data_IF_508471287479
#
_entry.id   IF_508471287479
#
_cell.length_a   1.000
_cell.length_b   1.000
_cell.length_c   1.000
_cell.angle_alpha   90.00
_cell.angle_beta   90.00
_cell.angle_gamma   90.00
#
_symmetry.space_group_name_H-M   'P 1'
#
loop_
_entity.id
_entity.type
_entity.pdbx_description
1 polymer ?
#
# COMPACT_ATOMS: atom_id res chain seq x y z
N UNK A 1 59.43 14.70 35.27
CA UNK A 1 58.50 14.53 34.02
C UNK A 1 57.77 14.01 34.08
N UNK A 2 56.47 15.06 33.52
CA UNK A 2 55.24 15.03 33.71
C UNK A 2 54.87 13.89 31.71
N UNK A 3 53.96 13.41 31.95
CA UNK A 3 53.72 13.00 30.63
C UNK A 3 52.09 13.89 29.55
N UNK A 4 52.78 14.40 28.61
CA UNK A 4 50.94 14.65 27.71
C UNK A 4 50.51 13.92 27.27
N UNK A 5 49.67 13.89 27.36
CA UNK A 5 48.94 12.71 26.77
C UNK A 5 47.98 13.44 25.41
N UNK A 6 48.11 13.79 24.24
CA UNK A 6 47.13 14.15 23.55
C UNK A 6 46.22 13.31 22.69
N UNK A 7 45.10 13.82 23.34
CA UNK A 7 43.68 13.53 22.67
C UNK A 7 43.25 13.59 21.37
N UNK A 8 43.41 13.05 20.29
CA UNK A 8 42.96 12.83 19.17
C UNK A 8 41.98 12.72 18.75
N UNK A 9 40.54 13.57 18.71
CA UNK A 9 39.46 13.78 18.52
C UNK A 9 39.48 13.11 17.03
N UNK A 10 38.56 11.92 16.69
CA UNK A 10 38.31 11.21 15.66
C UNK A 10 37.01 12.16 14.58
N UNK A 11 36.47 12.57 14.43
CA UNK A 11 35.41 13.00 13.44
C UNK A 11 35.19 11.93 12.52
N UNK A 12 33.99 11.24 12.88
CA UNK A 12 33.71 10.04 11.94
C UNK A 12 32.86 11.17 11.29
N UNK A 13 32.80 11.41 10.38
CA UNK A 13 31.99 12.36 9.21
C UNK A 13 30.77 11.19 8.53
N UNK A 14 29.70 11.15 9.21
CA UNK A 14 28.40 10.34 8.79
C UNK A 14 27.91 10.40 7.46
N UNK A 15 28.70 10.52 6.07
CA UNK A 15 28.03 10.55 5.19
C UNK A 15 26.82 9.75 5.12
N UNK A 16 25.79 10.28 5.33
CA UNK A 16 24.56 10.14 4.89
C UNK A 16 24.39 10.12 3.20
N UNK A 17 24.51 8.62 2.93
CA UNK A 17 24.49 8.69 1.08
C UNK A 17 22.98 8.73 0.77
N UNK A 18 22.35 9.59 0.50
CA UNK A 18 20.77 10.32 -0.03
C UNK A 18 21.12 9.40 -1.17
N UNK A 19 20.68 8.20 -1.36
CA UNK A 19 20.49 7.93 -3.00
C UNK A 19 19.14 8.16 -3.42
N UNK A 20 18.99 9.24 -3.78
CA UNK A 20 18.45 9.43 -5.18
C UNK A 20 17.20 8.68 -5.30
N UNK A 21 16.08 8.34 -5.15
CA UNK A 21 15.24 7.44 -6.19
C UNK A 21 14.82 8.45 -7.26
N UNK A 22 15.96 7.54 -8.57
CA UNK A 22 15.36 7.63 -9.46
C UNK A 22 13.98 7.40 -9.83
N UNK A 23 13.34 8.34 -10.21
CA UNK A 23 12.65 8.43 -10.82
C UNK A 23 12.72 8.36 -11.99
N UNK A 24 12.28 7.38 -12.77
CA UNK A 24 13.11 7.36 -14.76
C UNK A 24 11.83 8.03 -14.74
N UNK A 25 12.15 9.20 -15.08
CA UNK A 25 11.25 9.87 -15.85
C UNK A 25 11.88 9.58 -17.07
N UNK A 26 10.87 8.73 -17.71
CA UNK A 26 11.07 8.42 -19.40
C UNK A 26 10.95 9.81 -20.60
N UNK A 27 12.18 10.02 -20.95
CA UNK A 27 12.63 11.46 -20.97
C UNK A 27 11.75 11.47 -22.92
N UNK A 28 10.95 10.10 -23.31
CA UNK A 28 9.82 10.73 -24.48
C UNK A 28 8.87 9.87 -24.05
N UNK A 29 7.83 9.75 -23.43
CA UNK A 29 6.62 9.11 -22.68
C UNK A 29 5.93 10.43 -23.35
N UNK A 30 4.82 10.47 -24.34
CA UNK A 30 4.08 11.11 -24.58
C UNK A 30 3.51 11.89 -23.39
N UNK A 31 3.32 13.59 -22.99
CA UNK A 31 2.59 13.64 -22.03
C UNK A 31 1.40 13.12 -22.43
N UNK A 32 0.59 12.94 -21.02
CA UNK A 32 -0.82 12.63 -20.63
C UNK A 32 -1.60 13.83 -21.20
N UNK A 33 -2.30 13.42 -22.61
CA UNK A 33 -3.42 14.72 -22.89
C UNK A 33 -3.62 14.94 -21.47
N UNK A 34 -3.88 16.48 -21.22
CA UNK A 34 -4.55 17.05 -20.45
C UNK A 34 -6.32 16.75 -20.22
N UNK A 35 -6.20 15.80 -18.72
CA UNK A 35 -7.40 15.12 -19.35
C UNK A 35 -8.53 16.51 -19.15
N UNK A 36 -9.95 16.26 -19.68
CA UNK A 36 -10.74 17.39 -19.45
C UNK A 36 -10.84 17.50 -17.74
N UNK A 37 -11.17 18.72 -17.43
CA UNK A 37 -11.58 18.60 -16.04
C UNK A 37 -12.83 18.05 -16.25
N UNK A 38 -12.42 16.65 -14.97
CA UNK A 38 -12.96 16.20 -14.28
C UNK A 38 -14.14 16.48 -13.54
N UNK A 39 -15.40 16.85 -14.33
CA UNK A 39 -16.82 17.20 -13.54
C UNK A 39 -17.34 15.72 -12.74
N UNK A 40 -18.31 16.38 -11.86
CA UNK A 40 -19.02 14.71 -11.47
C UNK A 40 -19.35 13.88 -12.51
N UNK A 41 -20.11 13.98 -13.09
CA UNK A 41 -20.53 13.91 -14.74
C UNK A 41 -19.65 13.52 -15.87
N UNK A 42 -18.31 13.23 -15.91
CA UNK A 42 -17.33 13.08 -16.94
C UNK A 42 -17.49 11.96 -17.49
N UNK A 43 -18.31 11.96 -18.74
CA UNK A 43 -18.33 10.69 -19.46
C UNK A 43 -16.87 9.98 -19.53
N UNK A 44 -17.56 8.35 -19.37
CA UNK A 44 -16.25 7.47 -19.20
C UNK A 44 -15.45 7.39 -18.03
N UNK A 45 -16.28 7.72 -16.58
CA UNK A 45 -15.69 7.72 -15.00
C UNK A 45 -16.99 7.84 -14.45
N UNK A 46 -16.89 7.26 -13.32
CA UNK A 46 -17.64 7.25 -12.62
C UNK A 46 -18.40 8.40 -12.36
N UNK A 47 -19.65 8.43 -11.42
CA UNK A 47 -20.82 9.58 -11.32
C UNK A 47 -20.03 9.81 -10.06
N UNK A 48 -19.29 11.14 -9.46
CA UNK A 48 -18.83 11.54 -8.26
C UNK A 48 -19.59 12.49 -7.66
N UNK A 49 -19.20 12.48 -6.12
CA UNK A 49 -19.81 14.09 -5.45
C UNK A 49 -18.76 14.52 -5.28
N UNK A 50 -18.23 15.97 -6.15
CA UNK A 50 -17.45 16.93 -5.79
C UNK A 50 -17.73 17.69 -4.40
N UNK A 51 -16.28 17.50 -4.04
CA UNK A 51 -16.07 18.68 -2.69
C UNK A 51 -15.53 19.92 -2.73
N UNK A 52 -16.17 20.98 -1.71
CA UNK A 52 -15.50 21.86 -1.80
C UNK A 52 -14.01 21.63 -1.57
N UNK A 53 -13.11 22.36 -2.07
CA UNK A 53 -11.62 22.50 -1.77
C UNK A 53 -11.27 22.47 -0.66
N UNK A 54 -10.56 21.63 -0.24
CA UNK A 54 -9.81 21.24 0.74
C UNK A 54 -10.66 20.71 1.57
N UNK A 55 -12.02 20.11 1.38
CA UNK A 55 -12.24 18.44 2.07
C UNK A 55 -11.97 17.94 1.64
N UNK A 56 -12.57 16.52 2.65
CA UNK A 56 -12.08 15.07 2.24
C UNK A 56 -13.31 14.24 2.51
N UNK A 57 -13.92 13.42 1.88
CA UNK A 57 -14.87 12.64 2.19
C UNK A 57 -15.42 12.15 3.64
N UNK A 58 -16.86 12.04 3.70
CA UNK A 58 -16.97 11.56 5.12
C UNK A 58 -16.91 10.46 5.27
N UNK A 59 -16.66 10.51 6.93
CA UNK A 59 -16.17 8.89 7.11
C UNK A 59 -17.18 7.90 7.52
N UNK A 60 -18.14 8.49 6.91
CA UNK A 60 -19.68 7.67 7.02
C UNK A 60 -20.30 7.05 5.87
N UNK A 61 -19.28 7.76 4.77
CA UNK A 61 -20.09 7.59 3.20
C UNK A 61 -19.51 6.56 2.38
N UNK A 62 -20.07 5.50 1.55
CA UNK A 62 -19.60 4.98 0.34
C UNK A 62 -19.59 5.94 -0.80
N UNK A 63 -19.24 5.44 -1.76
CA UNK A 63 -19.09 6.19 -3.11
C UNK A 63 -17.97 6.46 -3.83
N UNK A 64 -18.15 7.39 -4.72
CA UNK A 64 -16.96 8.04 -5.32
C UNK A 64 -17.17 9.95 -4.78
N UNK A 65 -16.08 10.51 -5.15
CA UNK A 65 -15.57 11.52 -4.60
C UNK A 65 -14.97 12.30 -5.25
N UNK A 66 -14.81 13.30 -5.51
CA UNK A 66 -13.31 14.44 -6.32
C UNK A 66 -13.40 15.84 -5.35
N UNK A 67 -11.66 15.61 -4.46
CA UNK A 67 -11.09 16.35 -3.60
C UNK A 67 -10.59 17.74 -4.92
N UNK A 68 -10.74 18.81 -4.32
CA UNK A 68 -9.95 19.81 -4.72
C UNK A 68 -8.51 20.15 -4.97
N UNK A 69 -7.99 20.80 -5.76
CA UNK A 69 -6.86 21.05 -5.69
C UNK A 69 -5.39 21.34 -4.54
N UNK A 70 -6.14 21.94 -3.84
CA UNK A 70 -5.57 22.12 -2.22
C UNK A 70 -5.58 21.21 -1.29
N UNK A 71 -4.11 20.96 -0.90
CA UNK A 71 -3.94 19.74 -0.20
C UNK A 71 -3.20 19.96 1.02
N UNK A 72 -3.90 20.17 2.47
CA UNK A 72 -3.46 20.67 3.87
C UNK A 72 -3.13 19.56 4.32
N UNK A 73 -2.36 19.33 4.95
CA UNK A 73 -2.07 18.22 5.82
C UNK A 73 -2.53 18.04 7.59
N UNK A 74 -3.06 17.13 7.67
CA UNK A 74 -4.18 16.78 8.55
C UNK A 74 -3.60 17.31 10.18
N UNK A 75 -4.40 17.79 10.90
CA UNK A 75 -3.80 18.31 12.14
C UNK A 75 -3.45 16.40 12.95
N UNK A 76 -3.59 15.73 12.85
CA UNK A 76 -3.59 14.41 13.14
C UNK A 76 -2.09 14.22 12.78
N UNK A 77 -1.60 14.27 11.61
CA UNK A 77 -0.01 14.05 11.66
C UNK A 77 1.19 14.13 12.22
N UNK A 78 0.64 15.43 13.20
CA UNK A 78 1.47 15.61 14.33
C UNK A 78 1.65 15.50 15.44
N UNK A 79 2.32 15.02 15.96
CA UNK A 79 2.47 15.22 17.48
C UNK A 79 1.74 15.76 18.62
N UNK A 80 0.60 15.24 19.13
CA UNK A 80 -0.27 16.23 19.70
C UNK A 80 0.14 16.56 21.43
N UNK A 81 0.28 17.41 21.94
CA UNK A 81 0.58 17.68 23.32
C UNK A 81 -0.82 16.60 24.38
N UNK A 82 -0.35 15.27 25.11
CA UNK A 82 -1.31 14.98 25.99
C UNK A 82 -1.83 13.87 25.60
N UNK A 83 -1.49 13.73 24.06
CA UNK A 83 -1.87 12.16 23.23
C UNK A 83 -0.49 11.15 23.89
N UNK A 84 -1.00 10.04 24.49
CA UNK A 84 -0.21 8.98 24.38
C UNK A 84 0.17 8.39 23.06
N UNK A 85 1.72 8.49 23.31
CA UNK A 85 2.60 7.61 21.90
C UNK A 85 2.54 6.48 22.13
N UNK A 86 2.55 5.47 21.08
CA UNK A 86 2.89 4.78 20.77
C UNK A 86 4.37 4.21 20.81
N UNK A 87 4.66 2.61 20.85
CA UNK A 87 6.15 2.15 21.11
C UNK A 87 6.65 1.76 19.53
N UNK A 88 7.81 1.94 19.02
CA UNK A 88 7.77 1.43 17.60
C UNK A 88 9.31 0.99 17.82
N UNK A 89 8.84 -0.43 17.40
CA UNK A 89 9.96 -1.57 17.49
C UNK A 89 10.58 -1.59 15.89
N UNK A 90 11.42 -2.01 15.92
CA UNK A 90 12.32 -2.42 14.44
C UNK A 90 12.94 -3.62 14.16
N UNK A 91 12.80 -4.20 13.23
CA UNK A 91 13.78 -5.91 13.63
C UNK A 91 13.73 -5.86 11.72
N UNK A 92 14.70 -6.90 11.74
CA UNK A 92 15.45 -7.46 9.85
C UNK A 92 14.86 -8.73 10.22
N UNK A 93 14.89 -9.00 9.03
CA UNK A 93 14.55 -10.43 8.28
C UNK A 93 15.37 -10.50 7.06
N UNK A 94 16.66 -11.76 7.34
CA UNK A 94 17.14 -11.41 6.08
C UNK A 94 16.41 -12.78 5.43
N UNK A 95 16.40 -12.39 4.07
CA UNK A 95 15.61 -13.23 2.78
C UNK A 95 16.17 -14.94 3.34
N UNK A 96 17.47 -15.25 3.20
CA UNK A 96 17.64 -16.58 3.39
C UNK A 96 17.28 -17.62 4.43
N UNK A 97 16.48 -16.31 5.40
CA UNK A 97 15.45 -17.47 6.06
C UNK A 97 13.98 -17.51 6.18
N UNK A 98 13.88 -16.83 5.06
CA UNK A 98 12.38 -16.97 4.17
C UNK A 98 12.48 -18.29 3.58
N UNK A 99 10.82 -18.91 3.71
CA UNK A 99 10.90 -20.09 2.68
C UNK A 99 10.07 -19.80 1.44
N UNK A 100 9.57 -18.35 1.43
CA UNK A 100 8.42 -18.09 0.20
C UNK A 100 9.47 -16.92 -0.65
N UNK A 101 9.95 -16.10 0.07
CA UNK A 101 11.16 -14.57 -0.77
C UNK A 101 12.59 -15.30 -0.59
N UNK A 102 13.16 -16.02 -0.71
CA UNK A 102 14.60 -16.12 -0.57
C UNK A 102 15.09 -14.87 -1.12
N UNK A 103 15.10 -14.14 -2.02
CA UNK A 103 15.48 -13.55 -2.72
C UNK A 103 15.91 -12.95 -4.21
N UNK A 104 15.26 -12.33 -4.86
CA UNK A 104 15.78 -12.38 -6.39
C UNK A 104 16.23 -10.90 -7.03
N UNK A 105 17.31 -10.97 -7.75
CA UNK A 105 17.27 -9.64 -8.46
C UNK A 105 17.62 -9.58 -10.41
N UNK A 106 16.88 -8.67 -10.51
CA UNK A 106 16.92 -8.95 -12.23
C UNK A 106 18.21 -8.38 -13.06
N UNK A 107 18.40 -9.23 -13.70
CA UNK A 107 19.46 -9.15 -14.50
C UNK A 107 19.91 -7.73 -15.53
N UNK A 108 20.52 -7.23 -15.76
CA UNK A 108 21.27 -6.05 -16.05
C UNK A 108 20.84 -6.11 -17.34
N UNK A 109 20.36 -4.76 -18.28
CA UNK A 109 19.71 -4.35 -19.68
C UNK A 109 19.20 -5.20 -19.97
N UNK A 110 18.31 -6.39 -19.09
CA UNK A 110 17.18 -7.20 -19.41
C UNK A 110 15.70 -6.52 -19.80
N UNK A 111 15.36 -5.07 -19.36
CA UNK A 111 14.32 -4.64 -18.95
C UNK A 111 14.27 -3.89 -19.77
N UNK A 112 12.64 -4.05 -20.62
CA UNK A 112 12.25 -2.96 -21.31
C UNK A 112 12.79 -2.86 -23.10
N UNK A 113 13.64 -3.93 -23.18
CA UNK A 113 14.07 -4.45 -24.42
C UNK A 113 12.83 -5.37 -25.23
N UNK A 114 12.88 -4.58 -26.60
CA UNK A 114 11.51 -5.25 -27.45
C UNK A 114 11.75 -6.65 -27.51
N UNK A 115 10.92 -7.49 -27.57
CA UNK A 115 10.25 -9.01 -28.24
C UNK A 115 10.83 -8.91 -29.53
N UNK A 116 12.45 -9.98 -30.07
CA UNK A 116 12.69 -9.75 -31.19
C UNK A 116 11.43 -10.46 -32.48
N UNK A 117 10.59 -11.41 -31.30
CA UNK A 117 9.61 -11.46 -31.94
C UNK A 117 8.18 -10.80 -32.31
N UNK A 118 8.19 -9.86 -31.32
CA UNK A 118 6.84 -9.37 -31.04
C UNK A 118 7.05 -8.20 -30.26
N UNK A 119 8.06 -6.86 -31.20
CA UNK A 119 8.33 -5.56 -30.74
C UNK A 119 7.17 -4.73 -30.01
N UNK A 120 6.08 -5.37 -29.98
CA UNK A 120 4.89 -4.50 -29.45
C UNK A 120 5.11 -5.29 -27.64
N UNK A 121 5.57 -6.21 -26.94
CA UNK A 121 6.05 -7.00 -26.20
C UNK A 121 7.45 -6.38 -25.55
N UNK A 122 7.71 -6.05 -24.72
CA UNK A 122 8.41 -6.10 -23.59
C UNK A 122 9.33 -7.34 -23.05
N UNK A 123 10.12 -7.87 -23.63
CA UNK A 123 11.08 -8.90 -23.19
C UNK A 123 11.22 -8.75 -21.11
N UNK A 124 10.57 -9.22 -20.36
CA UNK A 124 10.65 -9.36 -18.93
C UNK A 124 11.34 -10.53 -18.88
N UNK A 125 12.74 -10.28 -18.70
CA UNK A 125 13.82 -10.59 -18.40
C UNK A 125 14.11 -11.56 -17.59
N UNK A 126 15.40 -11.94 -17.15
CA UNK A 126 15.89 -13.00 -16.24
C UNK A 126 16.29 -12.49 -15.25
N UNK A 127 15.72 -13.46 -14.07
CA UNK A 127 15.85 -12.83 -12.78
C UNK A 127 17.22 -13.99 -12.04
N UNK A 128 18.15 -13.48 -11.19
CA UNK A 128 18.69 -14.68 -10.53
C UNK A 128 18.79 -14.91 -8.77
N UNK A 129 18.69 -15.39 -8.70
CA UNK A 129 18.96 -15.46 -6.84
C UNK A 129 20.03 -14.58 -6.20
N UNK A 130 19.46 -14.11 -5.42
CA UNK A 130 20.07 -13.17 -4.78
C UNK A 130 19.56 -12.18 -3.55
N UNK A 131 20.27 -12.72 -2.32
CA UNK A 131 19.55 -12.34 -0.84
C UNK A 131 19.61 -11.15 -0.85
N UNK A 132 18.76 -10.91 -0.03
CA UNK A 132 18.83 -9.01 0.82
C UNK A 132 18.25 -9.26 1.67
N UNK A 133 17.97 -8.06 2.58
CA UNK A 133 17.61 -7.62 3.82
C UNK A 133 16.21 -6.82 4.18
N UNK A 134 15.61 -7.27 4.67
CA UNK A 134 13.93 -6.50 4.84
C UNK A 134 14.08 -6.30 6.28
N UNK A 135 13.41 -4.49 6.35
CA UNK A 135 12.92 -4.08 7.43
C UNK A 135 11.68 -4.58 7.64
N UNK A 136 11.29 -4.47 8.80
CA UNK A 136 10.24 -4.75 9.53
C UNK A 136 9.77 -4.00 10.94
N UNK A 137 8.94 -2.74 10.70
CA UNK A 137 8.63 -1.32 11.68
C UNK A 137 7.60 -1.36 12.22
N UNK A 138 7.06 -1.94 13.62
CA UNK A 138 6.34 -2.28 14.58
C UNK A 138 5.85 -1.26 15.35
N UNK A 139 4.94 -0.54 15.12
CA UNK A 139 4.07 0.82 16.14
C UNK A 139 2.91 -0.17 16.94
N UNK A 140 3.24 -0.47 18.20
CA UNK A 140 2.32 -0.81 19.11
C UNK A 140 1.80 0.64 19.83
N UNK A 141 0.51 0.86 19.73
CA UNK A 141 -0.25 1.81 20.67
C UNK A 141 -0.24 1.75 22.17
N UNK A 142 -0.12 2.90 22.67
CA UNK A 142 -0.22 3.06 24.33
C UNK A 142 -1.27 2.33 24.92
N UNK A 143 -2.19 2.10 23.98
CA UNK A 143 -3.89 1.40 24.92
C UNK A 143 -3.43 0.32 24.67
N UNK A 144 -2.67 -0.37 23.86
CA UNK A 144 -3.10 -2.12 24.01
C UNK A 144 -2.54 -2.55 25.45
N UNK A 145 -3.38 -3.56 25.67
CA UNK A 145 -3.50 -4.05 26.67
C UNK A 145 -2.53 -5.97 26.56
N UNK A 146 -1.51 -5.81 26.75
CA UNK A 146 -1.14 -7.74 27.01
C UNK A 146 -1.86 -8.89 27.16
N UNK A 147 -1.59 -9.65 26.30
CA UNK A 147 -2.65 -10.76 26.27
C UNK A 147 -3.94 -10.58 25.16
N UNK A 148 -4.17 -9.07 24.87
CA UNK A 148 -5.73 -9.37 24.07
C UNK A 148 -5.11 -9.25 23.03
N UNK A 149 -6.05 -9.91 21.65
CA UNK A 149 -5.81 -10.00 20.53
C UNK A 149 -6.25 -8.40 20.14
N UNK A 150 -5.16 -7.76 19.31
CA UNK A 150 -4.59 -6.23 19.03
C UNK A 150 -5.55 -6.41 17.37
N UNK A 151 -5.88 -5.32 16.67
CA UNK A 151 -6.65 -5.61 15.44
C UNK A 151 -5.50 -4.88 14.95
N UNK A 152 -4.87 -5.01 13.66
CA UNK A 152 -4.03 -4.46 12.84
C UNK A 152 -3.79 -4.22 11.18
N UNK A 153 -2.77 -3.63 11.15
CA UNK A 153 -2.95 -3.01 9.55
C UNK A 153 -1.53 -3.19 9.22
N UNK A 154 -1.17 -3.99 7.85
CA UNK A 154 0.15 -4.25 7.41
C UNK A 154 0.76 -3.64 6.41
N UNK A 155 0.95 -2.97 6.24
CA UNK A 155 1.27 -1.88 4.68
C UNK A 155 2.73 -2.22 4.57
N UNK A 156 3.09 -1.80 3.09
CA UNK A 156 4.20 -1.99 2.27
C UNK A 156 4.69 -1.21 1.95
N UNK A 157 6.27 -1.59 1.35
CA UNK A 157 7.26 -0.61 1.39
C UNK A 157 7.78 0.21 2.20
N UNK A 158 7.38 -0.20 3.52
CA UNK A 158 7.41 -0.21 5.13
C UNK A 158 8.96 0.86 4.83
N UNK A 159 9.31 1.86 6.19
CA UNK A 159 8.43 2.06 7.07
C UNK A 159 7.74 3.48 6.59
N UNK A 160 6.05 2.96 7.00
CA UNK A 160 4.95 4.35 6.79
C UNK A 160 4.95 5.29 7.96
N UNK A 161 6.00 5.97 7.89
CA UNK A 161 6.17 7.35 9.15
C UNK A 161 5.18 8.11 9.76
N UNK A 162 4.17 8.39 8.26
CA UNK A 162 3.30 9.19 8.33
C UNK A 162 2.10 8.69 9.77
N UNK A 163 1.88 7.58 9.53
CA UNK A 163 0.45 6.49 9.76
C UNK A 163 0.68 6.48 11.71
N UNK A 164 2.23 6.35 11.74
CA UNK A 164 2.45 5.82 13.59
C UNK A 164 1.57 7.30 14.30
N UNK A 165 1.97 8.97 14.34
CA UNK A 165 0.67 9.63 14.82
C UNK A 165 -0.20 9.90 14.38
N UNK A 166 -0.52 9.77 13.04
CA UNK A 166 -1.89 9.18 12.86
C UNK A 166 -2.81 8.44 14.04
N UNK A 167 -2.20 7.50 13.85
CA UNK A 167 -2.74 6.30 14.89
C UNK A 167 -3.14 6.71 16.49
N UNK A 168 -1.85 7.58 16.66
CA UNK A 168 -1.77 8.19 18.32
C UNK A 168 -3.08 8.74 18.28
N UNK A 169 -3.31 10.01 17.40
CA UNK A 169 -4.04 11.03 17.50
C UNK A 169 -5.98 10.57 17.63
N UNK A 170 -5.98 9.24 16.29
CA UNK A 170 -6.98 8.55 16.13
C UNK A 170 -7.56 7.52 17.26
N UNK A 171 -6.37 6.83 18.08
CA UNK A 171 -6.72 5.81 19.10
C UNK A 171 -7.21 6.67 20.01
N UNK A 172 -6.51 7.58 20.44
CA UNK A 172 -6.59 8.95 21.41
C UNK A 172 -8.04 9.51 21.41
N UNK A 173 -8.36 9.75 20.09
CA UNK A 173 -9.92 10.47 20.10
C UNK A 173 -10.75 9.04 19.67
N UNK A 174 -10.69 8.16 19.96
CA UNK A 174 -11.39 6.97 19.73
C UNK A 174 -12.14 6.94 18.46
N UNK A 175 -11.63 6.90 17.82
CA UNK A 175 -11.71 7.47 16.15
C UNK A 175 -11.71 5.98 15.38
N UNK A 176 -10.08 5.12 15.86
CA UNK A 176 -10.18 4.30 15.10
C UNK A 176 -9.83 3.28 16.58
N UNK A 177 -9.60 1.85 16.67
CA UNK A 177 -9.54 1.08 17.94
C UNK A 177 -8.12 1.11 17.77
N UNK A 178 -7.30 0.64 19.19
CA UNK A 178 -6.35 0.48 19.40
C UNK A 178 -5.91 -0.44 18.98
N UNK A 179 -5.02 0.17 17.14
CA UNK A 179 -4.39 -1.45 16.30
C UNK A 179 -2.67 -1.32 16.54
N UNK A 180 -2.44 -2.38 16.08
CA UNK A 180 -0.51 -2.28 15.66
C UNK A 180 -0.41 -1.97 14.02
N UNK A 181 0.48 -0.85 13.86
CA UNK A 181 0.75 -1.18 12.24
C UNK A 181 2.00 -1.88 11.86
N UNK A 182 2.09 -2.53 11.20
CA UNK A 182 3.14 -3.28 10.48
C UNK A 182 3.41 -2.89 9.65
N UNK A 183 4.81 -2.19 9.22
CA UNK A 183 4.84 -1.77 8.37
C UNK A 183 6.33 -2.71 7.89
N UNK A 184 6.03 -3.37 6.30
CA UNK A 184 6.87 -4.62 5.66
C UNK A 184 7.80 -3.74 4.83
N UNK A 185 9.04 -3.59 4.68
CA UNK A 185 10.15 -3.03 3.75
C UNK A 185 9.93 -3.89 2.76
N UNK A 186 9.99 -3.66 1.42
CA UNK A 186 10.20 -4.67 0.03
C UNK A 186 11.83 -5.52 0.10
N UNK A 187 12.02 -6.02 -0.71
CA UNK A 187 13.44 -7.00 -1.20
C UNK A 187 14.00 -5.83 -2.20
N UNK A 188 13.67 -4.45 -3.10
CA UNK A 188 14.12 -3.82 -3.31
C UNK A 188 13.89 -4.32 -5.18
N UNK A 189 14.47 -2.94 -5.82
CA UNK A 189 13.62 -2.78 -7.55
C UNK A 189 12.91 -2.33 -7.51
N UNK A 190 12.36 -2.43 -8.75
CA UNK A 190 11.07 -1.74 -9.18
C UNK A 190 10.60 -2.89 -10.39
N UNK A 191 9.44 -2.28 -10.98
CA UNK A 191 8.59 -3.29 -12.14
C UNK A 191 9.25 -4.68 -12.12
N UNK A 192 8.75 -5.41 -13.37
CA UNK A 192 8.45 -7.04 -13.08
C UNK A 192 10.37 -7.43 -13.35
N UNK A 193 10.75 -8.62 -12.82
CA UNK A 193 11.74 -9.47 -12.34
C UNK A 193 12.62 -8.62 -11.21
N UNK A 194 12.42 -7.95 -10.67
CA UNK A 194 12.69 -7.22 -9.64
C UNK A 194 12.03 -8.04 -8.13
N UNK A 195 12.54 -8.08 -6.97
CA UNK A 195 11.98 -8.89 -5.85
C UNK A 195 10.67 -7.92 -5.33
N UNK A 196 10.45 -6.88 -5.03
CA UNK A 196 9.23 -6.15 -5.19
C UNK A 196 7.78 -6.13 -5.97
N UNK A 197 8.36 -6.80 -7.46
CA UNK A 197 7.54 -6.88 -8.30
C UNK A 197 7.23 -8.62 -8.17
N UNK A 198 7.98 -9.54 -7.63
CA UNK A 198 7.90 -10.79 -7.26
C UNK A 198 6.55 -11.16 -6.12
N UNK A 199 6.98 -9.69 -5.36
CA UNK A 199 6.14 -10.06 -3.93
C UNK A 199 4.72 -9.11 -4.25
N UNK A 200 4.87 -8.16 -4.89
CA UNK A 200 3.42 -7.50 -4.85
C UNK A 200 2.73 -7.59 -6.22
N UNK A 201 3.34 -7.41 -7.57
CA UNK A 201 2.82 -7.68 -8.64
C UNK A 201 2.20 -9.58 -9.07
N UNK A 202 2.88 -10.27 -8.24
CA UNK A 202 2.16 -11.93 -8.39
C UNK A 202 0.91 -11.65 -7.98
N UNK A 203 0.09 -12.23 -9.16
CA UNK A 203 -1.68 -12.52 -9.03
C UNK A 203 -1.86 -13.57 -8.28
N UNK A 204 -1.15 -13.94 -6.68
CA UNK A 204 -1.91 -15.15 -5.81
C UNK A 204 -1.69 -14.46 -4.53
N UNK A 205 -2.05 -15.55 -3.59
CA UNK A 205 -2.21 -15.63 -2.09
C UNK A 205 -0.77 -15.52 -1.51
N UNK A 206 0.58 -15.63 -2.44
CA UNK A 206 1.53 -15.64 -1.53
C UNK A 206 2.23 -14.80 -0.87
N UNK A 207 1.84 -13.35 -0.80
CA UNK A 207 2.67 -12.32 -0.16
C UNK A 207 1.43 -12.38 1.42
N UNK A 208 0.45 -12.61 0.83
CA UNK A 208 -0.67 -12.58 2.12
C UNK A 208 -0.27 -14.28 3.52
N UNK A 209 0.28 -15.22 2.77
CA UNK A 209 0.70 -16.41 3.50
C UNK A 209 2.58 -16.33 3.65
N UNK A 210 3.45 -15.05 3.16
CA UNK A 210 4.84 -14.69 3.20
C UNK A 210 4.19 -13.84 4.63
N UNK A 211 3.31 -13.12 4.80
CA UNK A 211 3.04 -12.26 5.83
C UNK A 211 2.30 -12.81 7.39
N UNK A 212 1.55 -13.83 7.11
CA UNK A 212 0.56 -14.48 8.11
C UNK A 212 1.69 -15.93 8.37
N UNK A 213 2.53 -16.50 7.77
CA UNK A 213 3.44 -17.42 8.45
C UNK A 213 4.77 -16.92 8.60
N UNK A 214 5.54 -15.93 8.47
CA UNK A 214 6.82 -15.57 8.54
C UNK A 214 7.10 -14.67 9.43
N UNK A 215 6.07 -13.47 8.69
CA UNK A 215 5.83 -11.81 9.12
C UNK A 215 4.96 -12.03 10.92
N UNK A 216 3.43 -12.03 10.80
CA UNK A 216 2.92 -11.86 11.53
C UNK A 216 3.43 -12.90 13.31
N UNK A 217 4.12 -14.50 13.08
CA UNK A 217 4.84 -14.62 14.20
C UNK A 217 5.77 -14.10 14.62
N UNK A 218 6.71 -13.06 14.20
CA UNK A 218 8.26 -12.52 14.53
C UNK A 218 7.41 -11.14 15.16
N UNK A 219 6.29 -10.68 14.70
CA UNK A 219 5.89 -9.22 15.37
C UNK A 219 5.43 -9.82 16.57
N UNK A 220 4.70 -10.90 16.95
CA UNK A 220 4.16 -11.26 18.10
C UNK A 220 5.28 -11.49 19.33
N UNK A 221 6.26 -12.39 18.85
CA UNK A 221 7.25 -12.99 19.29
C UNK A 221 8.00 -11.63 19.91
N UNK A 222 8.57 -10.78 18.98
CA UNK A 222 9.47 -9.71 19.29
C UNK A 222 9.00 -8.59 19.52
N UNK A 223 7.29 -7.98 20.03
CA UNK A 223 6.64 -6.99 20.17
C UNK A 223 5.80 -7.51 21.62
N UNK A 224 5.76 -8.68 21.82
CA UNK A 224 4.96 -9.28 22.60
C UNK A 224 3.46 -8.84 22.82
N UNK A 225 3.17 -9.42 21.83
CA UNK A 225 1.78 -8.92 21.35
C UNK A 225 1.23 -10.02 21.02
N UNK A 226 -0.19 -9.80 20.97
CA UNK A 226 -1.42 -10.82 20.36
C UNK A 226 -2.46 -10.19 19.03
N UNK A 227 -2.10 -10.81 18.08
CA UNK A 227 -2.64 -10.21 16.55
C UNK A 227 -4.18 -11.20 16.43
N UNK A 228 -5.17 -10.50 16.16
CA UNK A 228 -6.20 -10.94 16.06
C UNK A 228 -6.19 -11.80 14.79
N UNK A 229 -7.18 -13.22 14.80
CA UNK A 229 -7.62 -13.56 13.64
C UNK A 229 -9.05 -13.41 13.33
N UNK A 230 -9.80 -12.55 13.61
CA UNK A 230 -10.84 -12.36 13.51
C UNK A 230 -10.20 -11.02 11.87
N UNK A 231 -10.68 -11.77 11.26
CA UNK A 231 -10.54 -10.78 9.58
C UNK A 231 -10.91 -9.49 9.29
N UNK A 232 -12.03 -9.18 10.18
CA UNK A 232 -12.74 -7.43 10.44
C UNK A 232 -11.50 -6.84 11.20
N UNK A 233 -10.86 -7.83 11.73
CA UNK A 233 -9.95 -6.73 13.12
C UNK A 233 -8.38 -6.86 12.35
N UNK A 234 -8.72 -6.95 10.70
CA UNK A 234 -7.26 -6.95 9.89
C UNK A 234 -7.14 -6.05 8.92
N UNK A 235 -6.30 -5.56 8.74
CA UNK A 235 -6.09 -4.52 7.00
C UNK A 235 -5.14 -4.49 6.62
N UNK A 236 -5.18 -4.44 4.93
CA UNK A 236 -3.41 -4.03 4.15
C UNK A 236 -3.81 -3.13 3.76
N UNK A 237 -2.88 -2.25 3.06
CA UNK A 237 -2.52 -0.91 3.02
C UNK A 237 -0.94 -0.67 2.07
N UNK A 238 -1.22 0.19 1.31
CA UNK A 238 -0.25 0.31 0.17
C UNK A 238 -0.16 1.87 -0.89
N UNK A 239 1.03 2.17 -1.73
CA UNK A 239 1.19 2.54 -2.77
C UNK A 239 1.31 1.72 -3.48
N UNK A 240 0.88 2.84 -5.37
CA UNK A 240 1.56 1.94 -6.64
C UNK A 240 1.11 0.31 -5.95
N UNK A 241 2.54 -0.57 -6.51
CA UNK A 241 2.59 -1.94 -6.24
C UNK A 241 1.96 -2.33 -5.19
N UNK A 242 2.60 -1.79 -4.05
CA UNK A 242 1.99 -2.27 -2.59
C UNK A 242 0.22 -1.93 -2.49
N UNK A 243 0.21 -1.09 -3.33
CA UNK A 243 -1.91 -0.84 -3.42
C UNK A 243 -2.58 -1.77 -3.94
N UNK A 244 -2.12 -2.08 -4.96
CA UNK A 244 -2.37 -3.35 -5.77
C UNK A 244 -2.38 -4.40 -5.06
N UNK A 245 -0.99 -5.28 -4.08
CA UNK A 245 -0.73 -5.90 -3.31
C UNK A 245 -1.25 -5.68 -1.82
N UNK A 246 -1.64 -4.64 -1.69
CA UNK A 246 -2.75 -5.01 -0.54
C UNK A 246 -4.66 -5.64 -0.89
N UNK A 247 -4.60 -5.25 -1.81
CA UNK A 247 -5.68 -5.84 -2.51
C UNK A 247 -5.77 -7.21 -2.84
N UNK A 248 -4.63 -7.76 -3.57
CA UNK A 248 -4.49 -8.97 -3.77
C UNK A 248 -4.35 -9.88 -2.54
N UNK A 249 -3.71 -9.40 -1.51
CA UNK A 249 -3.59 -10.27 -0.25
C UNK A 249 -5.38 -10.11 0.56
N UNK A 250 -6.03 -9.55 0.05
CA UNK A 250 -7.45 -9.42 0.60
C UNK A 250 -8.69 -10.28 -0.13
N UNK A 251 -7.86 -10.59 -1.50
CA UNK A 251 -8.62 -11.19 -2.71
C UNK A 251 -8.41 -12.27 -2.65
N UNK A 252 -6.95 -12.70 -2.77
CA UNK A 252 -6.76 -14.46 -2.34
C UNK A 252 -6.93 -14.94 -1.10
N UNK A 253 -7.57 -14.21 -0.11
CA UNK A 253 -6.91 -14.69 1.55
C UNK A 253 -8.24 -13.48 2.02
N UNK A 254 -9.48 -13.71 1.55
CA UNK A 254 -10.92 -13.03 2.54
C UNK A 254 -11.26 -13.58 3.48
N UNK A 255 -10.82 -14.64 4.19
CA UNK A 255 -10.55 -15.56 5.24
C UNK A 255 -9.59 -14.64 6.58
N UNK A 256 -8.96 -13.67 5.92
CA UNK A 256 -7.85 -12.93 6.64
C UNK A 256 -8.17 -11.48 6.78
N UNK A 257 -8.15 -11.02 5.98
CA UNK A 257 -8.18 -9.78 5.44
C UNK A 257 -9.82 -9.13 4.99
N UNK A 258 -10.39 -8.40 5.76
CA UNK A 258 -11.67 -7.68 5.11
C UNK A 258 -11.54 -5.98 4.65
N UNK A 259 -10.15 -5.18 5.30
CA UNK A 259 -10.18 -4.37 5.02
C UNK A 259 -8.66 -3.68 4.41
N UNK A 260 -8.90 -3.23 3.10
CA UNK A 260 -7.69 -2.54 2.43
C UNK A 260 -7.91 -1.02 2.24
N UNK A 261 -7.18 -0.20 2.65
CA UNK A 261 -6.62 1.38 1.48
C UNK A 261 -5.85 0.92 0.99
N UNK A 262 -5.47 1.89 -0.16
CA UNK A 262 -4.83 2.05 -1.12
C UNK A 262 -4.60 3.48 -1.84
N UNK A 263 -3.61 3.65 -2.49
CA UNK A 263 -3.00 5.23 -2.94
C UNK A 263 -2.49 4.97 -4.31
N UNK A 264 -2.87 4.78 -5.42
CA UNK A 264 -2.79 5.31 -6.75
C UNK A 264 -2.19 3.59 -6.51
N UNK A 265 -3.16 2.47 -6.64
CA UNK A 265 -3.46 1.18 -6.64
C UNK A 265 -2.57 0.79 -8.45
N UNK A 266 -2.12 -0.04 -8.23
CA UNK A 266 -1.23 -0.36 -9.62
C UNK A 266 -2.41 -1.33 -10.32
N UNK A 267 -3.93 -1.14 -10.56
CA UNK A 267 -4.42 -1.87 -11.03
C UNK A 267 -4.41 -1.96 -12.94
N UNK A 268 -3.11 -1.74 -13.09
CA UNK A 268 -2.89 -2.20 -14.46
C UNK A 268 -2.17 -3.39 -15.16
N UNK A 269 -1.70 -3.81 -16.75
CA UNK A 269 -1.46 -4.66 -16.77
C UNK A 269 0.11 -4.72 -16.15
N UNK A 270 0.10 -5.12 -15.01
CA UNK A 270 1.84 -5.49 -14.36
C UNK A 270 1.63 -6.65 -13.44
N UNK A 271 2.25 -7.77 -13.68
CA UNK A 271 2.42 -8.76 -13.12
C UNK A 271 3.95 -9.23 -13.39
N UNK A 272 4.03 -10.22 -12.07
CA UNK A 272 5.61 -10.92 -12.07
C UNK A 272 5.42 -12.08 -11.25
N UNK A 273 5.57 -13.20 -11.45
CA UNK A 273 5.88 -13.86 -13.08
C UNK A 273 4.66 -13.66 -13.69
N UNK A 274 4.54 -13.90 -14.93
CA UNK A 274 3.27 -14.18 -16.35
C UNK A 274 2.67 -15.15 -15.59
N UNK A 275 1.41 -15.41 -15.02
CA UNK A 275 0.70 -16.18 -14.60
C UNK A 275 -0.75 -16.08 -16.07
N UNK A 276 -1.19 -17.10 -17.04
CA UNK A 276 -2.01 -16.94 -18.11
C UNK A 276 -3.41 -17.07 -17.04
N UNK A 277 -4.00 -17.38 -15.92
CA UNK A 277 -4.92 -17.47 -15.55
C UNK A 277 -5.28 -15.78 -15.61
N UNK A 278 -4.39 -15.11 -14.92
CA UNK A 278 -4.80 -13.46 -15.17
C UNK A 278 -3.53 -12.77 -16.12
N UNK A 279 -3.59 -13.13 -17.30
CA UNK A 279 -2.93 -13.00 -18.46
C UNK A 279 -2.43 -11.18 -18.34
N UNK A 280 -3.36 -10.17 -17.56
CA UNK A 280 -3.01 -8.83 -17.59
C UNK A 280 -2.89 -8.78 -15.91
N UNK A 281 -2.21 -9.13 -15.32
CA UNK A 281 -1.73 -9.03 -14.05
C UNK A 281 -3.03 -8.25 -13.45
N UNK A 282 -2.70 -7.31 -12.52
CA UNK A 282 -4.24 -6.49 -11.77
C UNK A 282 -5.10 -5.89 -12.61
N UNK A 283 -4.61 -5.60 -13.84
CA UNK A 283 -5.79 -4.92 -14.44
C UNK A 283 -6.97 -6.36 -14.97
N UNK A 284 -6.41 -7.39 -14.39
CA UNK A 284 -8.03 -8.29 -14.19
C UNK A 284 -9.06 -8.04 -12.54
N UNK A 285 -8.48 -7.77 -12.20
CA UNK A 285 -9.73 -7.00 -11.35
C UNK A 285 -10.79 -6.28 -11.37
N UNK A 286 -10.78 -5.69 -12.16
CA UNK A 286 -11.75 -4.64 -12.85
C UNK A 286 -12.43 -5.52 -14.04
N UNK A 287 -11.46 -6.01 -14.82
CA UNK A 287 -12.29 -7.25 -16.36
C UNK A 287 -12.63 -8.15 -16.30
N UNK A 288 -11.92 -8.88 -15.46
CA UNK A 288 -12.47 -10.37 -14.81
C UNK A 288 -13.15 -10.58 -13.31
N UNK A 289 -12.47 -10.52 -12.49
CA UNK A 289 -12.49 -10.97 -11.23
C UNK A 289 -13.34 -10.55 -10.81
N UNK A 290 -13.40 -9.18 -10.07
CA UNK A 290 -14.62 -8.50 -9.70
C UNK A 290 -15.90 -9.20 -10.44
N UNK A 291 -15.80 -8.68 -11.89
CA UNK A 291 -17.15 -8.72 -12.68
C UNK A 291 -17.87 -10.23 -12.40
N UNK A 292 -16.82 -11.44 -12.40
CA UNK A 292 -17.46 -12.78 -12.88
C UNK A 292 -17.22 -13.41 -11.48
N UNK A 293 -16.82 -12.27 -10.23
CA UNK A 293 -17.19 -13.52 -8.82
C UNK A 293 -18.13 -13.19 -8.13
N UNK A 294 -18.60 -13.92 -7.29
CA UNK A 294 -19.67 -13.06 -6.15
C UNK A 294 -18.58 -12.44 -5.08
N UNK A 295 -19.01 -11.27 -4.86
CA UNK A 295 -18.73 -10.05 -4.08
C UNK A 295 -17.95 -10.63 -2.54
N UNK A 296 -17.14 -10.07 -2.55
CA UNK A 296 -15.94 -10.60 -1.09
C UNK A 296 -16.53 -9.82 0.23
N UNK A 297 -16.13 -10.37 1.65
CA UNK A 297 -16.68 -9.53 2.43
C UNK A 297 -15.54 -8.32 2.83
N UNK A 298 -14.97 -7.48 1.69
CA UNK A 298 -14.03 -6.74 1.75
C UNK A 298 -14.33 -5.21 1.29
N UNK A 299 -14.10 -4.31 2.60
CA UNK A 299 -14.46 -2.80 2.80
C UNK A 299 -12.80 -2.40 1.23
N UNK A 300 -12.80 -1.41 0.88
CA UNK A 300 -12.32 -0.84 0.25
C UNK A 300 -11.72 0.61 -0.12
N UNK A 301 -10.82 1.14 0.73
CA UNK A 301 -10.76 2.21 0.27
C UNK A 301 -9.56 3.13 -0.73
N UNK A 302 -9.83 3.79 -1.76
CA UNK A 302 -8.88 3.88 -3.13
C UNK A 302 -8.96 5.44 -3.24
N UNK A 303 -7.60 6.02 -3.71
CA UNK A 303 -7.63 7.41 -4.03
C UNK A 303 -6.47 6.86 -5.07
N UNK A 304 -6.66 8.08 -6.12
CA UNK A 304 -6.07 8.06 -7.70
C UNK A 304 -5.81 9.48 -8.15
N UNK A 305 -4.68 10.43 -8.37
CA UNK A 305 -4.27 11.15 -8.58
C UNK A 305 -4.52 11.85 -9.69
N UNK A 306 -5.14 13.02 -10.83
CA UNK A 306 -5.52 13.30 -11.62
C UNK A 306 -4.64 13.64 -12.76
N UNK A 307 -3.11 13.38 -12.21
CA UNK A 307 -1.45 13.52 -12.87
C UNK A 307 -1.17 12.02 -12.63
N UNK A 308 -1.40 10.86 -12.31
CA UNK A 308 -1.36 9.42 -11.99
C UNK A 308 -0.24 9.09 -13.45
N UNK A 309 0.52 8.06 -13.32
CA UNK A 309 1.20 7.61 -14.37
C UNK A 309 0.56 6.96 -15.57
N UNK A 310 0.79 7.38 -16.75
CA UNK A 310 0.37 6.96 -18.19
C UNK A 310 1.52 6.68 -18.63
N UNK A 311 1.86 5.52 -19.00
CA UNK A 311 2.92 4.89 -19.37
C UNK A 311 1.92 4.04 -20.87
N UNK A 312 1.79 4.96 -21.90
CA UNK A 312 1.09 4.55 -23.34
C UNK A 312 2.61 2.89 -24.43
N UNK A 313 3.32 3.61 -24.11
CA UNK A 313 4.27 2.59 -24.75
C UNK A 313 4.73 1.10 -24.03
N UNK A 314 4.03 1.50 -22.80
CA UNK A 314 4.30 0.34 -22.11
C UNK A 314 3.61 -0.97 -22.86
N UNK A 315 4.33 -2.25 -23.37
CA UNK A 315 3.99 -3.27 -24.17
C UNK A 315 2.38 -2.95 -25.02
N UNK A 316 2.36 -1.44 -25.08
CA UNK A 316 1.17 -0.84 -26.30
C UNK A 316 0.01 -1.51 -25.86
N UNK A 317 -0.65 -2.23 -25.21
CA UNK A 317 -1.47 -2.78 -25.16
C UNK A 317 -2.86 -2.16 -24.22
N UNK A 318 -2.86 -0.50 -24.60
CA UNK A 318 -3.70 0.40 -23.77
C UNK A 318 -4.33 0.45 -22.16
N UNK A 319 -3.40 -0.44 -21.37
CA UNK A 319 -3.99 -0.73 -20.04
C UNK A 319 -2.78 -0.43 -18.87
N UNK A 320 -1.98 0.64 -19.36
CA UNK A 320 -0.96 1.27 -18.63
C UNK A 320 -1.07 2.95 -18.39
N UNK A 321 -2.67 2.89 -18.01
CA UNK A 321 -3.28 4.33 -17.26
C UNK A 321 -3.72 4.19 -15.84
N UNK A 322 -3.13 5.30 -14.73
CA UNK A 322 -3.64 4.19 -13.34
C UNK A 322 -5.05 5.16 -13.04
N UNK A 323 -5.13 6.20 -13.97
CA UNK A 323 -6.51 7.23 -13.74
C UNK A 323 -7.39 5.64 -14.02
N UNK A 324 -7.26 5.36 -15.48
CA UNK A 324 -8.68 4.47 -16.27
C UNK A 324 -8.59 3.46 -15.10
N UNK A 325 -7.34 2.68 -15.25
CA UNK A 325 -7.27 1.36 -14.17
C UNK A 325 -8.62 1.71 -12.95
N UNK A 326 -8.15 2.78 -12.13
CA UNK A 326 -8.79 2.95 -10.43
C UNK A 326 -9.71 3.52 -10.64
N UNK A 327 -9.95 4.10 -11.63
CA UNK A 327 -11.85 4.77 -12.50
C UNK A 327 -12.68 3.17 -12.57
N UNK A 328 -12.27 2.39 -13.43
CA UNK A 328 -12.44 1.08 -13.52
C UNK A 328 -12.81 0.21 -12.51
N UNK A 329 -11.92 -0.01 -11.74
CA UNK A 329 -11.93 -0.32 -10.10
C UNK A 329 -13.21 -0.02 -9.41
N UNK A 330 -13.64 1.43 -9.24
CA UNK A 330 -14.54 2.07 -8.85
C UNK A 330 -15.35 1.15 -9.55
N UNK A 331 -16.72 1.17 -10.61
CA UNK A 331 -16.93 1.37 -11.58
C UNK A 331 -17.45 -0.11 -11.04
N UNK A 332 -16.48 -1.21 -11.52
CA UNK A 332 -16.95 -2.70 -11.01
C UNK A 332 -17.26 -2.91 -9.04
N UNK A 333 -16.32 -1.99 -8.50
CA UNK A 333 -17.12 -2.13 -6.86
C UNK A 333 -18.11 -1.89 -6.57
N UNK A 334 -18.94 -0.81 -7.60
CA UNK A 334 -20.26 -0.13 -7.12
C UNK A 334 -21.28 -0.95 -7.74
N UNK A 335 -21.01 -1.57 -8.82
CA UNK A 335 -21.70 -2.38 -9.69
C UNK A 335 -22.17 -4.09 -8.90
N UNK A 336 -20.89 -4.29 -8.06
CA UNK A 336 -21.19 -5.52 -7.44
C UNK A 336 -21.56 -5.35 -5.85
N UNK A 337 -21.75 -4.17 -5.61
CA UNK A 337 -22.47 -3.60 -3.96
C UNK A 337 -21.25 -3.70 -3.22
N UNK A 338 -20.05 -3.56 -3.26
CA UNK A 338 -18.91 -3.42 -2.19
C UNK A 338 -19.37 -2.34 -1.40
N UNK A 339 -18.50 -2.25 0.01
CA UNK A 339 -18.31 -1.05 0.72
C UNK A 339 -17.28 -0.73 0.04
N UNK A 340 -17.17 0.70 -0.64
CA UNK A 340 -15.94 1.15 -1.31
C UNK A 340 -16.00 2.84 -0.73
N UNK A 341 -14.82 3.39 -0.41
CA UNK A 341 -15.00 5.01 -1.11
C UNK A 341 -13.66 5.21 -1.72
N UNK A 342 -14.05 5.99 -3.22
CA UNK A 342 -13.41 6.42 -3.95
C UNK A 342 -12.79 7.14 -3.92
N UNK A 343 -11.28 8.20 -4.16
CA UNK A 343 -11.47 9.79 -4.07
C UNK A 343 -10.39 9.59 -5.24
N UNK A 344 -10.89 10.84 -5.99
CA UNK A 344 -10.31 11.10 -7.26
C UNK A 344 -9.40 12.78 -6.83
N UNK A 345 -8.39 12.71 -6.75
CA UNK A 345 -7.63 13.90 -6.25
C UNK A 345 -7.20 15.23 -7.47
N UNK A 346 -7.72 15.83 -7.83
CA UNK A 346 -7.08 17.23 -8.71
C UNK A 346 -5.66 17.71 -7.91
N UNK A 347 -5.01 17.88 -9.06
CA UNK A 347 -3.39 18.25 -8.58
C UNK A 347 -2.61 17.50 -8.16
N UNK A 348 -2.85 16.18 -8.14
CA UNK A 348 -2.13 15.08 -7.46
C UNK A 348 -1.77 14.28 -8.11
N UNK A 349 -0.22 13.99 -8.45
CA UNK A 349 0.59 13.10 -9.05
C UNK A 349 0.48 11.65 -8.18
N UNK A 350 1.24 10.64 -8.92
CA UNK A 350 1.56 9.31 -8.27
C UNK A 350 1.87 9.14 -7.08
N UNK A 351 0.88 8.34 -6.21
CA UNK A 351 1.43 8.40 -4.35
C UNK A 351 1.44 9.70 -4.06
N UNK A 352 0.82 10.58 -4.30
CA UNK A 352 0.68 12.33 -3.96
C UNK A 352 0.55 11.89 -2.26
N UNK A 353 2.33 12.68 -2.08
CA UNK A 353 2.62 12.76 -0.69
C UNK A 353 1.28 13.74 0.62
N UNK A 354 1.06 14.51 -0.14
CA UNK A 354 -0.28 16.07 0.35
C UNK A 354 -1.13 15.47 0.46
N UNK A 355 -1.54 14.26 -0.90
CA UNK A 355 -3.19 13.75 -0.75
C UNK A 355 -2.93 12.39 0.36
N UNK A 356 -2.05 12.48 0.71
CA UNK A 356 -1.94 11.05 1.75
C UNK A 356 -2.32 12.02 2.82
N UNK A 357 -1.31 13.21 3.14
CA UNK A 357 -1.01 13.70 4.49
C UNK A 357 -2.57 14.37 4.70
N UNK A 358 -3.44 14.76 3.89
CA UNK A 358 -4.73 15.60 3.86
C UNK A 358 -5.42 14.12 4.39
N UNK A 359 -5.72 13.44 3.47
CA UNK A 359 -6.87 12.13 3.64
C UNK A 359 -6.44 10.94 4.30
N UNK A 360 -5.55 10.74 5.01
CA UNK A 360 -4.91 9.61 5.79
C UNK A 360 -5.63 9.58 6.83
N UNK A 361 -6.28 10.37 7.95
CA UNK A 361 -6.84 10.38 9.19
C UNK A 361 -8.45 9.85 8.81
N UNK A 362 -9.17 10.67 7.72
CA UNK A 362 -10.42 10.51 7.35
C UNK A 362 -10.47 8.91 6.53
N UNK A 363 -9.43 8.30 5.87
CA UNK A 363 -9.43 7.28 5.21
C UNK A 363 -9.34 5.67 6.21
N UNK A 364 -8.74 6.20 7.12
CA UNK A 364 -8.48 5.19 8.10
C UNK A 364 -9.82 5.07 8.96
N UNK A 365 -10.74 6.51 9.89
CA UNK A 365 -11.83 6.33 10.22
C UNK A 365 -12.73 5.75 9.41
N UNK A 366 -13.17 5.90 7.96
CA UNK A 366 -13.94 5.37 7.38
C UNK A 366 -13.95 3.83 6.92
N UNK A 367 -12.43 3.43 6.91
CA UNK A 367 -11.82 1.95 6.88
C UNK A 367 -12.15 1.04 8.18
N UNK A 368 -12.40 1.55 9.58
CA UNK A 368 -12.28 0.83 10.55
C UNK A 368 -14.10 1.29 11.29
N UNK A 369 -14.36 1.97 10.91
CA UNK A 369 -16.06 2.29 10.86
C UNK A 369 -16.71 0.85 11.11
N UNK A 370 -17.35 0.75 12.17
CA UNK A 370 -18.47 -0.09 12.41
C UNK A 370 -17.81 -1.24 13.37
N UNK A 371 -16.26 -1.49 12.95
CA UNK A 371 -15.14 -2.51 13.63
C UNK A 371 -15.61 -2.63 15.28
N UNK A 372 -15.42 -4.00 15.71
CA UNK A 372 -16.40 -4.42 17.18
C UNK A 372 -15.48 -5.38 17.57
N UNK A 373 -13.96 -4.94 18.29
CA UNK A 373 -13.73 -6.06 18.83
C UNK A 373 -14.13 -7.40 19.60
N UNK A 374 -13.90 -8.49 19.17
CA UNK A 374 -14.56 -9.74 19.37
C UNK A 374 -14.19 -10.00 20.94
N UNK A 375 -14.81 -9.49 22.20
CA UNK A 375 -14.80 -9.89 22.98
C UNK A 375 -14.62 -11.08 23.46
N UNK A 376 -13.25 -11.88 23.54
CA UNK A 376 -12.91 -13.07 24.27
C UNK A 376 -14.49 -13.72 25.01
N UNK A 377 -15.01 -14.32 24.49
CA UNK A 377 -16.10 -15.31 25.85
C UNK A 377 -15.11 -15.92 26.18
N UNK A 378 -15.38 -15.16 27.92
CA UNK A 378 -15.00 -16.14 28.93
C UNK A 378 -15.66 -16.80 29.05
N UNK A 379 -15.35 -18.44 28.31
CA UNK A 379 -16.36 -19.60 28.44
C UNK A 379 -14.77 -20.01 29.79
N UNK A 380 -15.36 -19.39 31.18
CA UNK A 380 -15.43 -20.13 32.69
C UNK A 380 -16.60 -21.00 32.89
N UNK A 381 -15.79 -22.11 32.93
CA UNK A 381 -16.42 -22.73 33.66
C UNK A 381 -16.01 -24.33 33.55
#
# INVERSE_FOLDING_TARGET
MKPTFYVTAFLCGMFIALSPALAQTSANSPARPTPPTRDPHTPGYVTATELPDGEVPPTDADGNFIIGPTHEAAPELRVQAGVPQGVIYHFIMNSTDSKIYPGIVRDKGTFGTPDPKDPAKLIVTTSHAAPYVRRVTVYVPKQYVSGTPAPFIVGTDGPDLMLFPVLDNLIAGKKVPPMIAISIGNGGGDAQGSERSLEYDTMSGRYAEFVEQEVLPMVEKNCHVTLTKDPNGRATTGGSSGGSCALIMAWYHPEWYHRVLTYSGTYVNQQWPSNPDTPHGAWEFHEHLIPDSPAKPIRIWMEVGDQDFYNPNVMRDGMHDWVVANERMARVLAAKGYHYQFVFARNAVHVDRQVKQQTLPEALEWLWEGYQPTTGSQNGS
#
